data_IF_062720599537
#
_entry.id   IF_062720599537
#
_cell.length_a   1.000
_cell.length_b   1.000
_cell.length_c   1.000
_cell.angle_alpha   90.00
_cell.angle_beta   90.00
_cell.angle_gamma   90.00
#
_symmetry.space_group_name_H-M   'P 1'
#
loop_
_entity.id
_entity.type
_entity.pdbx_description
1 polymer ?
#
# COMPACT_ATOMS: atom_id res chain seq x y z
N UNK A 1 -119.91 113.48 224.28
CA UNK A 1 -121.08 112.01 223.39
C UNK A 1 -121.38 112.61 222.41
N UNK A 2 -120.34 112.97 221.06
CA UNK A 2 -120.50 113.00 219.45
C UNK A 2 -119.99 112.96 219.08
N UNK A 3 -118.21 113.26 219.16
CA UNK A 3 -117.02 113.08 218.63
C UNK A 3 -116.58 111.68 218.25
N UNK A 4 -116.58 111.02 219.45
CA UNK A 4 -115.89 109.58 219.56
C UNK A 4 -116.44 108.66 218.31
N UNK A 5 -117.90 108.35 217.80
CA UNK A 5 -118.02 107.83 216.84
C UNK A 5 -117.83 108.34 215.15
N UNK A 6 -117.48 110.01 214.78
CA UNK A 6 -117.08 110.08 213.81
C UNK A 6 -115.69 109.51 213.17
N UNK A 7 -114.59 109.39 214.25
CA UNK A 7 -113.51 108.88 214.50
C UNK A 7 -113.43 107.38 213.87
N UNK A 8 -114.31 106.77 214.74
CA UNK A 8 -114.11 105.44 213.63
C UNK A 8 -114.49 105.19 212.69
N UNK A 9 -116.12 105.82 211.69
CA UNK A 9 -115.96 106.38 210.84
C UNK A 9 -115.23 106.57 209.86
N UNK A 10 -114.34 107.61 210.27
CA UNK A 10 -113.35 107.70 209.02
C UNK A 10 -112.22 106.58 209.40
N UNK A 11 -111.94 106.17 210.33
CA UNK A 11 -110.96 105.10 210.36
C UNK A 11 -111.22 103.63 209.14
N UNK A 12 -112.71 103.63 209.37
CA UNK A 12 -112.83 102.73 208.65
C UNK A 12 -113.13 102.57 207.04
N UNK A 13 -113.20 104.12 207.06
CA UNK A 13 -113.59 104.35 205.35
C UNK A 13 -112.28 104.59 204.91
N UNK A 14 -111.22 105.24 205.80
CA UNK A 14 -109.53 104.83 205.48
C UNK A 14 -109.20 103.09 204.90
N UNK A 15 -109.57 102.38 205.57
CA UNK A 15 -109.17 100.83 206.35
C UNK A 15 -109.78 100.44 204.43
N UNK A 16 -110.83 101.03 204.37
CA UNK A 16 -111.65 100.38 203.24
C UNK A 16 -110.82 100.85 201.76
N UNK A 17 -110.58 102.03 201.94
CA UNK A 17 -109.70 102.96 200.88
C UNK A 17 -108.44 102.38 200.84
N UNK A 18 -108.00 101.66 201.99
CA UNK A 18 -106.13 100.88 201.70
C UNK A 18 -106.77 99.92 201.40
N UNK A 19 -107.54 98.90 201.48
CA UNK A 19 -107.94 97.57 201.10
C UNK A 19 -108.37 97.44 199.35
N UNK A 20 -109.03 98.86 198.98
CA UNK A 20 -109.47 98.83 197.67
C UNK A 20 -108.39 99.17 196.71
N UNK A 21 -107.10 100.76 196.91
CA UNK A 21 -106.15 100.22 196.30
C UNK A 21 -105.29 99.30 196.38
N UNK A 22 -105.08 98.45 197.57
CA UNK A 22 -104.25 97.05 197.82
C UNK A 22 -105.08 96.07 196.62
N UNK A 23 -106.16 95.78 196.39
CA UNK A 23 -106.87 94.72 195.05
C UNK A 23 -106.58 95.47 193.93
N UNK A 24 -106.79 97.03 193.51
CA UNK A 24 -106.30 97.46 192.40
C UNK A 24 -104.82 97.08 192.38
N UNK A 25 -103.77 97.63 193.03
CA UNK A 25 -102.60 97.44 193.04
C UNK A 25 -102.55 95.63 193.09
N UNK A 26 -103.10 94.35 193.31
CA UNK A 26 -102.89 93.30 193.44
C UNK A 26 -103.51 92.44 192.16
N UNK A 27 -104.37 93.34 191.57
CA UNK A 27 -104.52 93.23 190.17
C UNK A 27 -104.28 93.61 188.75
N UNK A 28 -103.41 94.93 189.10
CA UNK A 28 -102.31 95.56 187.97
C UNK A 28 -101.10 94.87 187.74
N UNK A 29 -100.57 94.07 189.29
CA UNK A 29 -99.63 93.38 189.29
C UNK A 29 -99.74 91.83 188.95
N UNK A 30 -101.35 91.27 189.14
CA UNK A 30 -101.46 90.20 188.26
C UNK A 30 -101.51 90.27 186.81
N UNK A 31 -102.25 91.35 186.20
CA UNK A 31 -102.39 91.70 184.80
C UNK A 31 -100.80 92.09 184.37
N UNK A 32 -99.98 92.29 185.33
CA UNK A 32 -98.69 92.80 184.34
C UNK A 32 -97.51 91.42 184.25
N UNK A 33 -97.75 90.43 185.30
CA UNK A 33 -97.45 89.49 185.43
C UNK A 33 -98.30 88.14 184.42
N UNK A 34 -98.89 88.31 183.82
CA UNK A 34 -100.10 87.60 182.78
C UNK A 34 -99.55 88.06 181.56
N UNK A 35 -99.17 89.80 181.32
CA UNK A 35 -98.64 90.04 180.33
C UNK A 35 -97.14 89.71 180.38
N UNK A 36 -96.37 89.63 181.40
CA UNK A 36 -95.05 89.12 181.27
C UNK A 36 -94.74 87.76 180.91
N UNK A 37 -95.93 86.55 181.64
CA UNK A 37 -96.07 85.70 181.04
C UNK A 37 -96.39 85.14 180.03
N UNK A 38 -97.60 86.06 178.97
CA UNK A 38 -97.62 86.12 177.82
C UNK A 38 -96.22 86.04 177.52
N UNK A 39 -95.74 87.25 177.41
CA UNK A 39 -94.25 87.72 176.34
C UNK A 39 -93.62 86.44 176.62
N UNK A 40 -92.82 85.89 177.96
CA UNK A 40 -91.99 85.05 178.12
C UNK A 40 -92.69 83.82 177.08
N UNK A 41 -93.91 83.40 177.04
CA UNK A 41 -94.28 82.32 176.18
C UNK A 41 -94.37 82.48 175.19
N UNK A 42 -94.17 83.31 174.34
CA UNK A 42 -94.49 84.16 173.20
C UNK A 42 -92.91 83.70 172.54
N UNK A 43 -91.76 84.53 173.54
CA UNK A 43 -90.18 84.18 173.40
C UNK A 43 -89.62 82.85 173.12
N UNK A 44 -90.35 82.04 174.33
CA UNK A 44 -90.27 80.82 174.20
C UNK A 44 -90.54 79.76 172.81
N UNK A 45 -91.79 80.53 172.06
CA UNK A 45 -92.15 79.59 170.66
C UNK A 45 -91.30 80.23 169.75
N UNK A 46 -91.20 81.89 169.90
CA UNK A 46 -89.79 82.32 168.57
C UNK A 46 -88.39 81.19 168.69
N UNK A 47 -87.55 81.02 170.41
CA UNK A 47 -86.70 80.39 170.43
C UNK A 47 -87.23 78.65 169.51
N UNK A 48 -87.88 78.38 170.35
CA UNK A 48 -88.17 77.09 169.56
C UNK A 48 -88.67 76.83 168.36
N UNK A 49 -88.63 78.00 167.58
CA UNK A 49 -88.65 77.89 165.88
C UNK A 49 -87.68 78.14 165.70
N UNK A 50 -87.03 79.17 165.95
CA UNK A 50 -85.54 79.64 165.61
C UNK A 50 -84.48 78.25 166.05
N UNK A 51 -84.94 77.74 167.05
CA UNK A 51 -84.28 76.36 166.91
C UNK A 51 -84.38 75.18 166.15
N UNK A 52 -85.57 74.99 165.90
CA UNK A 52 -86.46 74.08 164.74
C UNK A 52 -85.88 74.26 163.46
N UNK A 53 -85.29 76.00 163.13
CA UNK A 53 -84.83 76.19 162.02
C UNK A 53 -83.56 76.13 161.63
N UNK A 54 -82.67 76.36 162.69
CA UNK A 54 -81.48 75.74 162.83
C UNK A 54 -81.39 74.46 162.66
N UNK A 55 -82.06 73.74 163.18
CA UNK A 55 -81.55 72.06 163.60
C UNK A 55 -82.01 71.38 162.21
N UNK A 56 -83.11 72.50 161.19
CA UNK A 56 -83.67 72.48 159.56
C UNK A 56 -82.21 72.49 158.46
N UNK A 57 -81.84 73.81 158.94
CA UNK A 57 -80.82 74.36 158.11
C UNK A 57 -79.42 73.40 158.34
N UNK A 58 -79.04 73.05 159.43
CA UNK A 58 -77.76 72.09 160.17
C UNK A 58 -78.12 70.66 159.39
N UNK A 59 -79.42 69.98 159.35
CA UNK A 59 -79.48 68.83 158.31
C UNK A 59 -79.18 69.35 156.92
N UNK A 60 -80.00 70.50 156.41
CA UNK A 60 -79.49 70.69 155.31
C UNK A 60 -78.03 71.04 154.60
N UNK A 61 -77.18 71.52 155.62
CA UNK A 61 -75.88 71.67 155.33
C UNK A 61 -75.52 70.24 155.17
N UNK A 62 -75.37 69.26 156.21
CA UNK A 62 -75.10 68.16 156.37
C UNK A 62 -75.30 67.18 155.20
N UNK A 63 -76.85 67.31 154.86
CA UNK A 63 -76.88 66.79 153.17
C UNK A 63 -76.70 67.26 151.77
N UNK A 64 -76.18 68.76 152.26
CA UNK A 64 -74.83 69.31 150.94
C UNK A 64 -73.35 68.40 151.07
N UNK A 65 -73.29 68.43 152.18
CA UNK A 65 -72.13 67.84 152.59
C UNK A 65 -72.00 66.98 151.77
N UNK A 66 -72.98 65.83 152.01
CA UNK A 66 -72.65 64.60 151.78
C UNK A 66 -72.58 64.30 150.41
N UNK A 67 -73.80 65.34 149.43
CA UNK A 67 -73.91 65.50 148.01
C UNK A 67 -72.67 66.05 147.40
N UNK A 68 -71.92 67.00 148.02
CA UNK A 68 -70.57 67.79 147.44
C UNK A 68 -69.77 66.32 147.58
N UNK A 69 -69.70 65.39 148.96
CA UNK A 69 -68.79 64.07 148.93
C UNK A 69 -69.12 63.26 147.75
N UNK A 70 -70.24 62.98 147.09
CA UNK A 70 -71.18 61.73 145.89
C UNK A 70 -70.29 62.73 145.02
N UNK A 71 -70.42 63.85 144.82
CA UNK A 71 -70.07 65.17 143.44
C UNK A 71 -68.71 64.44 143.22
N UNK A 72 -67.89 64.85 144.09
CA UNK A 72 -66.30 64.52 144.11
C UNK A 72 -66.09 63.26 143.63
N UNK A 73 -66.74 62.23 144.58
CA UNK A 73 -66.13 60.62 144.03
C UNK A 73 -66.75 60.34 142.81
N UNK A 74 -67.87 60.86 142.06
CA UNK A 74 -68.22 60.72 140.69
C UNK A 74 -67.23 61.04 139.74
N UNK A 75 -67.04 62.31 140.25
CA UNK A 75 -65.64 63.22 139.34
C UNK A 75 -64.63 62.18 138.94
N UNK A 76 -63.88 61.79 140.49
CA UNK A 76 -62.89 60.86 140.61
C UNK A 76 -62.86 59.62 139.54
N UNK A 77 -64.52 59.49 140.13
CA UNK A 77 -64.51 57.55 138.75
C UNK A 77 -64.80 58.14 137.24
N UNK A 78 -65.38 59.15 137.46
CA UNK A 78 -65.29 59.62 135.52
C UNK A 78 -63.92 59.94 134.98
N UNK A 79 -63.21 60.46 135.90
CA UNK A 79 -61.57 61.05 135.45
C UNK A 79 -60.86 59.23 135.40
N UNK A 80 -60.97 58.34 136.47
CA UNK A 80 -60.48 57.04 136.19
C UNK A 80 -60.82 56.54 135.02
N UNK A 81 -62.12 56.91 134.46
CA UNK A 81 -63.21 55.99 132.82
C UNK A 81 -62.58 56.70 132.07
N UNK A 82 -62.08 58.56 131.98
CA UNK A 82 -61.42 59.24 131.03
C UNK A 82 -59.92 58.70 130.59
N UNK A 83 -59.15 58.59 131.61
CA UNK A 83 -57.83 57.89 131.36
C UNK A 83 -57.64 56.37 130.96
N UNK A 84 -58.72 55.58 131.44
CA UNK A 84 -58.91 54.43 130.67
C UNK A 84 -59.05 54.36 129.26
N UNK A 85 -60.00 55.06 128.84
CA UNK A 85 -60.36 55.24 127.64
C UNK A 85 -59.72 56.10 126.79
N UNK A 86 -58.48 56.58 126.92
CA UNK A 86 -57.08 57.59 126.64
C UNK A 86 -55.99 56.25 126.50
N UNK A 87 -55.93 55.48 127.39
CA UNK A 87 -54.74 54.52 127.43
C UNK A 87 -55.70 53.39 126.38
N UNK A 88 -56.62 53.06 125.95
CA UNK A 88 -57.15 52.56 124.92
C UNK A 88 -57.36 53.28 123.58
N UNK A 89 -57.38 54.51 124.12
CA UNK A 89 -57.24 55.62 122.36
C UNK A 89 -55.65 55.00 121.92
N UNK A 90 -54.00 55.06 122.60
CA UNK A 90 -53.34 54.77 122.36
C UNK A 90 -52.62 53.89 121.84
N UNK A 91 -53.32 52.45 122.13
CA UNK A 91 -53.39 51.19 121.78
C UNK A 91 -53.36 51.01 120.86
N UNK A 92 -54.53 51.63 120.31
CA UNK A 92 -55.57 51.28 119.10
C UNK A 92 -54.88 52.08 118.03
N UNK A 93 -54.43 53.92 118.26
CA UNK A 93 -53.18 54.18 117.14
C UNK A 93 -52.09 53.22 117.16
N UNK A 94 -51.48 52.83 118.13
CA UNK A 94 -50.15 51.88 117.86
C UNK A 94 -50.38 50.78 117.11
N UNK A 95 -51.13 49.94 117.46
CA UNK A 95 -51.99 48.79 116.81
C UNK A 95 -52.22 49.45 115.23
N UNK A 96 -52.83 50.12 114.71
CA UNK A 96 -53.15 51.09 113.58
C UNK A 96 -51.86 51.39 113.03
N UNK A 97 -50.55 52.21 113.48
CA UNK A 97 -49.54 51.86 112.92
C UNK A 97 -49.09 50.53 112.43
N UNK A 98 -49.08 49.78 113.41
CA UNK A 98 -48.54 48.69 113.35
C UNK A 98 -48.63 47.89 111.85
N UNK A 99 -50.18 47.88 111.89
CA UNK A 99 -51.25 46.98 110.56
C UNK A 99 -50.81 47.98 109.28
N UNK A 100 -50.80 49.12 109.19
CA UNK A 100 -50.54 50.40 108.09
C UNK A 100 -49.27 49.65 107.66
N UNK A 101 -47.93 49.28 108.61
CA UNK A 101 -46.82 49.09 107.95
C UNK A 101 -46.57 47.81 107.96
N UNK A 102 -47.72 47.01 108.35
CA UNK A 102 -47.99 45.19 107.19
C UNK A 102 -48.21 45.46 106.05
N UNK A 103 -49.37 46.78 106.25
CA UNK A 103 -50.04 46.43 104.80
C UNK A 103 -49.01 47.13 103.57
N UNK A 104 -48.48 47.84 104.20
CA UNK A 104 -47.55 48.53 103.00
C UNK A 104 -46.51 47.47 102.72
N UNK A 105 -45.82 47.01 103.51
CA UNK A 105 -45.09 45.56 103.60
C UNK A 105 -45.34 44.65 102.36
N UNK A 106 -46.27 43.83 102.73
CA UNK A 106 -48.04 43.07 101.60
C UNK A 106 -47.82 43.98 100.91
N UNK A 107 -47.89 45.06 100.11
CA UNK A 107 -47.93 45.83 99.32
C UNK A 107 -46.87 45.55 98.49
N UNK A 108 -45.37 46.04 99.22
CA UNK A 108 -44.33 46.02 98.63
C UNK A 108 -43.97 44.33 97.81
N UNK A 109 -44.28 43.53 98.67
CA UNK A 109 -44.07 42.26 98.28
C UNK A 109 -45.00 41.43 97.16
N UNK A 110 -46.38 42.50 97.16
CA UNK A 110 -47.40 42.18 95.69
C UNK A 110 -46.40 42.34 95.02
N UNK A 111 -45.95 43.94 94.53
CA UNK A 111 -45.46 44.18 93.21
C UNK A 111 -44.02 43.54 93.36
N UNK A 112 -42.83 43.06 93.73
CA UNK A 112 -42.50 42.56 93.64
C UNK A 112 -42.56 41.00 92.94
N UNK A 113 -43.22 40.60 93.58
CA UNK A 113 -43.94 39.45 92.38
C UNK A 113 -44.50 39.22 91.45
N UNK A 114 -44.67 40.57 91.30
CA UNK A 114 -45.93 40.96 89.72
C UNK A 114 -44.92 41.19 89.03
N UNK A 115 -43.96 41.84 89.59
CA UNK A 115 -42.57 41.99 88.52
C UNK A 115 -41.84 40.67 88.30
N UNK A 116 -41.81 39.67 89.15
CA UNK A 116 -41.47 38.43 89.03
C UNK A 116 -41.94 37.61 87.91
N UNK A 117 -43.28 37.72 88.20
CA UNK A 117 -44.21 37.39 86.87
C UNK A 117 -43.84 37.61 85.75
N UNK A 118 -43.76 38.79 85.77
CA UNK A 118 -43.69 39.71 84.33
C UNK A 118 -42.76 39.38 83.57
N UNK A 119 -41.17 39.05 84.45
CA UNK A 119 -40.17 38.74 83.74
C UNK A 119 -40.19 37.49 83.18
N UNK A 120 -40.49 36.18 84.13
CA UNK A 120 -41.03 35.00 83.76
C UNK A 120 -41.81 34.67 82.52
N UNK A 121 -42.73 35.75 82.70
CA UNK A 121 -43.30 35.66 81.23
C UNK A 121 -42.88 36.21 80.12
N UNK A 122 -41.73 36.51 79.88
CA UNK A 122 -40.29 37.35 78.76
C UNK A 122 -39.63 36.21 78.95
N UNK A 123 -38.83 35.30 79.24
CA UNK A 123 -38.09 34.23 79.55
C UNK A 123 -39.15 33.07 78.74
N UNK A 124 -40.07 33.09 79.53
CA UNK A 124 -41.25 31.61 78.55
C UNK A 124 -41.49 31.96 77.04
N UNK A 125 -41.92 33.06 76.90
CA UNK A 125 -41.94 33.76 75.27
C UNK A 125 -40.61 33.84 74.37
N UNK A 126 -39.35 33.62 75.34
CA UNK A 126 -38.25 33.94 74.81
C UNK A 126 -38.03 32.38 73.71
N UNK A 127 -37.93 31.42 74.79
CA UNK A 127 -37.73 30.21 75.23
C UNK A 127 -38.76 29.06 73.66
N UNK A 128 -39.88 30.03 73.82
CA UNK A 128 -41.16 29.53 72.67
C UNK A 128 -40.26 29.92 71.73
N UNK A 129 -39.76 31.16 71.39
CA UNK A 129 -39.53 31.27 69.85
C UNK A 129 -37.85 30.38 69.73
N UNK A 130 -36.79 30.69 70.76
CA UNK A 130 -35.97 29.53 70.80
C UNK A 130 -36.16 28.24 70.14
N UNK A 131 -37.32 27.62 70.74
CA UNK A 131 -37.46 26.21 70.19
C UNK A 131 -37.91 26.03 68.79
N UNK A 132 -39.13 27.42 68.23
CA UNK A 132 -39.54 27.40 66.92
C UNK A 132 -37.97 27.74 66.08
N UNK A 133 -37.13 28.55 66.32
CA UNK A 133 -36.35 28.24 65.59
C UNK A 133 -35.08 27.25 65.69
N UNK A 134 -35.46 26.45 66.80
CA UNK A 134 -34.42 25.37 66.45
C UNK A 134 -35.15 24.25 65.65
N UNK A 135 -36.77 24.46 66.17
CA UNK A 135 -37.08 23.58 64.79
C UNK A 135 -37.28 23.38 63.46
N UNK A 136 -37.03 24.73 63.01
CA UNK A 136 -36.76 25.59 61.53
C UNK A 136 -35.23 24.85 61.49
N UNK A 137 -34.41 24.85 62.13
CA UNK A 137 -33.45 24.47 61.86
C UNK A 137 -33.40 22.59 61.87
N UNK A 138 -34.08 22.13 62.94
CA UNK A 138 -33.19 20.48 62.32
C UNK A 138 -34.23 20.17 61.16
N UNK A 139 -35.43 21.25 60.87
CA UNK A 139 -36.15 20.76 59.82
C UNK A 139 -35.22 21.17 58.13
N UNK A 140 -34.43 21.88 58.41
CA UNK A 140 -33.61 22.06 57.34
C UNK A 140 -32.30 21.08 57.19
N UNK A 141 -31.71 20.81 58.29
CA UNK A 141 -30.72 19.79 58.40
C UNK A 141 -31.17 18.43 58.06
N UNK A 142 -32.69 18.00 58.34
CA UNK A 142 -33.24 16.79 58.06
C UNK A 142 -33.14 16.88 56.19
N UNK A 143 -34.03 18.05 55.58
CA UNK A 143 -34.26 18.33 54.88
C UNK A 143 -32.79 18.21 53.38
N UNK A 144 -31.62 18.90 53.92
CA UNK A 144 -30.16 18.37 53.51
C UNK A 144 -29.64 16.95 53.46
N UNK A 145 -29.77 16.21 55.10
CA UNK A 145 -29.64 14.69 54.77
C UNK A 145 -30.44 14.38 53.65
N UNK A 146 -31.76 14.10 53.33
CA UNK A 146 -32.43 13.38 52.52
C UNK A 146 -31.85 13.98 51.02
N UNK A 147 -31.77 14.91 50.92
CA UNK A 147 -31.13 15.48 49.56
C UNK A 147 -29.51 14.87 49.23
N UNK A 148 -28.70 14.53 50.17
CA UNK A 148 -27.55 14.36 50.30
C UNK A 148 -27.94 12.61 49.90
N UNK A 149 -28.90 11.84 50.29
CA UNK A 149 -28.95 10.31 50.26
C UNK A 149 -29.60 9.98 48.90
N UNK A 150 -30.29 11.40 48.33
CA UNK A 150 -30.75 10.95 46.92
C UNK A 150 -29.37 11.01 46.19
N UNK A 151 -28.63 12.03 46.31
CA UNK A 151 -27.30 12.27 45.81
C UNK A 151 -26.13 10.79 45.98
N UNK A 152 -26.62 10.34 47.06
CA UNK A 152 -25.35 9.60 47.41
C UNK A 152 -26.13 7.94 46.45
N UNK A 153 -27.44 7.95 45.94
CA UNK A 153 -27.94 6.54 45.93
C UNK A 153 -28.11 7.05 44.00
N UNK A 154 -28.16 8.33 43.16
CA UNK A 154 -27.81 8.61 42.35
C UNK A 154 -26.39 8.10 41.41
N UNK A 155 -25.22 8.45 42.47
CA UNK A 155 -23.87 7.94 42.20
C UNK A 155 -23.69 6.97 42.32
N UNK A 156 -24.29 6.32 43.29
CA UNK A 156 -24.45 4.48 43.14
C UNK A 156 -24.48 3.73 42.00
N UNK A 157 -25.62 4.30 41.27
CA UNK A 157 -26.33 4.15 40.24
C UNK A 157 -25.52 4.53 38.72
N UNK A 158 -24.62 5.67 38.85
CA UNK A 158 -24.02 5.95 37.96
C UNK A 158 -22.73 5.11 38.43
N UNK A 159 -22.27 4.60 38.92
CA UNK A 159 -21.10 3.90 39.43
C UNK A 159 -21.17 2.21 38.56
N UNK A 160 -22.57 1.70 38.90
CA UNK A 160 -22.87 0.89 38.24
C UNK A 160 -22.61 0.41 36.44
N UNK A 161 -23.73 1.56 36.09
CA UNK A 161 -23.14 2.22 34.72
C UNK A 161 -21.74 1.98 33.88
N UNK A 162 -21.07 2.43 34.82
CA UNK A 162 -19.82 2.89 34.52
C UNK A 162 -18.95 1.46 34.59
N UNK A 163 -19.51 0.42 35.30
CA UNK A 163 -18.64 -0.54 35.72
C UNK A 163 -19.39 -1.22 34.54
N UNK A 164 -20.41 -1.54 34.13
CA UNK A 164 -20.88 -2.08 32.80
C UNK A 164 -20.54 -2.00 31.77
N UNK A 165 -19.92 -0.55 31.43
CA UNK A 165 -18.80 -0.21 30.56
C UNK A 165 -17.87 -0.24 30.36
N UNK A 166 -17.66 -0.64 31.24
CA UNK A 166 -16.06 -0.61 31.58
C UNK A 166 -15.69 -2.59 30.97
N UNK A 167 -16.84 -3.43 31.76
CA UNK A 167 -17.08 -4.63 31.27
C UNK A 167 -17.03 -4.65 29.69
N UNK A 168 -18.01 -3.83 29.09
CA UNK A 168 -18.31 -4.12 27.71
C UNK A 168 -16.99 -3.88 27.01
N UNK A 169 -16.36 -3.05 27.24
CA UNK A 169 -15.06 -2.02 26.68
C UNK A 169 -13.52 -3.32 26.49
N UNK A 170 -13.60 -3.95 27.99
CA UNK A 170 -12.74 -5.20 28.16
C UNK A 170 -13.00 -6.23 27.06
N UNK A 171 -14.26 -6.69 26.78
CA UNK A 171 -14.69 -7.52 26.18
C UNK A 171 -14.33 -7.27 24.44
N UNK A 172 -14.93 -5.57 24.37
CA UNK A 172 -14.17 -5.32 22.67
C UNK A 172 -12.93 -5.19 22.00
N UNK A 173 -11.99 -5.83 23.79
CA UNK A 173 -10.32 -5.29 23.32
C UNK A 173 -10.05 -6.85 23.32
N UNK A 174 -11.20 -8.12 24.15
CA UNK A 174 -10.31 -9.32 24.16
C UNK A 174 -10.62 -9.99 22.24
N UNK A 175 -11.81 -9.02 22.12
CA UNK A 175 -12.36 -9.60 20.33
C UNK A 175 -11.68 -8.82 19.82
N UNK A 176 -10.93 -7.96 19.95
CA UNK A 176 -9.91 -6.94 18.46
C UNK A 176 -8.27 -7.65 18.84
N UNK A 177 -8.15 -8.17 20.05
CA UNK A 177 -6.84 -9.26 20.21
C UNK A 177 -7.17 -10.58 19.77
N UNK A 178 -8.27 -10.93 19.44
CA UNK A 178 -8.29 -12.35 19.27
C UNK A 178 -8.35 -12.08 17.85
N UNK A 179 -9.03 -10.91 17.14
CA UNK A 179 -8.51 -10.75 15.23
C UNK A 179 -7.52 -10.65 15.00
N UNK A 180 -6.81 -9.53 15.81
CA UNK A 180 -5.39 -9.47 15.30
C UNK A 180 -4.34 -10.88 15.75
N UNK A 181 -4.59 -11.86 16.21
CA UNK A 181 -4.09 -12.81 16.13
C UNK A 181 -4.39 -13.70 14.86
N UNK A 182 -5.58 -13.78 14.44
CA UNK A 182 -6.05 -14.63 13.43
C UNK A 182 -5.55 -13.77 12.22
N UNK A 183 -5.28 -12.32 11.92
CA UNK A 183 -4.63 -11.92 10.93
C UNK A 183 -3.46 -11.98 10.82
N UNK A 184 -2.63 -12.06 11.96
CA UNK A 184 -1.43 -12.27 12.08
C UNK A 184 -1.42 -13.72 11.30
N UNK A 185 -1.58 -14.64 11.63
CA UNK A 185 -1.71 -16.15 11.14
C UNK A 185 -1.68 -16.18 9.66
N UNK A 186 -2.72 -15.25 9.31
CA UNK A 186 -3.19 -15.13 7.91
C UNK A 186 -2.44 -14.45 7.15
N UNK A 187 -2.09 -13.48 7.76
CA UNK A 187 -0.50 -12.93 7.16
C UNK A 187 0.77 -13.60 6.75
N UNK A 188 1.10 -14.56 7.93
CA UNK A 188 2.53 -15.57 7.88
C UNK A 188 2.28 -16.40 6.78
N UNK A 189 1.04 -17.30 6.56
CA UNK A 189 0.46 -17.82 5.36
C UNK A 189 0.76 -17.44 4.17
N UNK A 190 0.39 -16.37 4.10
CA UNK A 190 0.35 -15.51 2.87
C UNK A 190 2.11 -15.54 2.56
N UNK A 191 2.49 -14.63 3.41
CA UNK A 191 4.04 -14.81 3.37
C UNK A 191 4.85 -15.69 2.86
N UNK A 192 4.39 -17.38 3.26
CA UNK A 192 4.84 -18.59 2.96
C UNK A 192 4.36 -18.58 1.69
N UNK A 193 3.12 -18.38 1.20
CA UNK A 193 2.56 -19.08 -0.03
C UNK A 193 3.26 -17.76 -1.24
N UNK A 194 3.87 -16.86 -0.96
CA UNK A 194 4.57 -15.71 -1.53
C UNK A 194 6.21 -16.42 -1.55
N UNK A 195 6.67 -16.38 -0.62
CA UNK A 195 8.16 -17.10 -0.95
C UNK A 195 8.13 -18.67 -1.96
N UNK A 196 7.08 -19.40 -1.52
CA UNK A 196 7.32 -20.27 -2.53
C UNK A 196 6.58 -20.48 -4.37
N UNK A 197 5.87 -19.11 -3.96
CA UNK A 197 5.52 -19.18 -5.96
C UNK A 197 7.11 -18.28 -6.27
N UNK A 198 7.65 -17.89 -5.10
CA UNK A 198 9.16 -16.67 -5.46
C UNK A 198 9.77 -17.84 -6.01
N UNK A 199 10.08 -18.94 -5.15
CA UNK A 199 10.77 -20.15 -5.66
C UNK A 199 10.40 -20.69 -6.97
N UNK A 200 9.19 -20.84 -7.00
CA UNK A 200 8.51 -21.50 -8.74
C UNK A 200 8.99 -20.64 -9.79
N UNK A 201 9.10 -19.82 -9.32
CA UNK A 201 9.17 -18.66 -10.75
C UNK A 201 10.85 -18.78 -11.05
N UNK A 202 11.71 -18.36 -9.75
CA UNK A 202 13.06 -18.75 -10.13
C UNK A 202 13.29 -20.36 -10.67
N UNK A 203 12.67 -21.09 -10.39
CA UNK A 203 12.50 -22.65 -11.33
C UNK A 203 12.32 -22.37 -12.52
N UNK A 204 11.34 -21.87 -12.60
CA UNK A 204 10.83 -21.55 -14.14
C UNK A 204 11.66 -20.82 -14.74
N UNK A 205 12.63 -19.66 -14.41
CA UNK A 205 13.60 -18.95 -15.01
C UNK A 205 14.89 -20.02 -15.20
N UNK A 206 15.26 -20.69 -14.38
CA UNK A 206 16.51 -21.70 -14.68
C UNK A 206 15.93 -22.54 -15.52
N UNK A 207 15.05 -23.43 -15.91
CA UNK A 207 14.23 -24.18 -17.03
C UNK A 207 14.23 -23.29 -18.21
N UNK A 208 13.62 -22.14 -18.28
CA UNK A 208 13.86 -21.15 -19.59
C UNK A 208 14.93 -21.02 -20.09
N UNK A 209 16.04 -20.63 -19.12
CA UNK A 209 17.34 -20.17 -19.70
C UNK A 209 18.05 -21.47 -20.02
N UNK A 210 18.22 -22.70 -19.42
CA UNK A 210 18.32 -24.01 -19.77
C UNK A 210 17.85 -24.20 -21.72
N UNK A 211 16.50 -23.93 -21.75
CA UNK A 211 16.16 -24.29 -23.09
C UNK A 211 16.14 -23.07 -24.34
N UNK A 212 16.68 -22.56 -23.40
CA UNK A 212 17.49 -21.04 -24.44
C UNK A 212 18.94 -21.86 -25.28
N UNK A 213 19.37 -22.17 -24.08
CA UNK A 213 20.66 -23.22 -24.58
C UNK A 213 20.80 -24.26 -25.32
N UNK A 214 19.59 -25.14 -25.04
CA UNK A 214 19.52 -26.45 -25.72
C UNK A 214 18.65 -26.00 -27.07
N UNK A 215 17.84 -24.99 -27.54
CA UNK A 215 17.96 -24.19 -28.56
C UNK A 215 18.93 -23.88 -29.66
N UNK A 216 19.97 -23.15 -28.95
CA UNK A 216 20.99 -22.78 -29.58
C UNK A 216 22.14 -24.38 -29.75
N UNK A 217 21.89 -24.48 -29.08
CA UNK A 217 23.12 -25.98 -29.81
C UNK A 217 22.08 -27.02 -30.46
N UNK A 218 20.74 -27.57 -30.89
CA UNK A 218 19.99 -27.85 -31.82
C UNK A 218 20.15 -26.73 -33.13
N UNK A 219 20.23 -25.32 -32.87
CA UNK A 219 20.28 -24.47 -34.55
C UNK A 219 22.26 -24.75 -34.62
N UNK A 220 22.81 -24.88 -34.04
CA UNK A 220 23.78 -25.37 -34.69
C UNK A 220 24.71 -26.60 -34.64
N UNK A 221 24.04 -27.46 -34.47
CA UNK A 221 23.64 -29.09 -34.99
C UNK A 221 22.89 -29.23 -36.37
N UNK A 222 21.52 -28.47 -36.18
CA UNK A 222 20.89 -27.97 -37.46
C UNK A 222 22.00 -27.47 -38.11
N UNK A 223 22.47 -26.15 -38.57
CA UNK A 223 23.57 -25.61 -39.15
C UNK A 223 24.51 -26.71 -39.72
N UNK A 224 24.76 -27.42 -39.17
CA UNK A 224 26.11 -28.81 -39.01
C UNK A 224 25.33 -29.69 -40.21
N UNK A 225 24.78 -30.15 -39.67
CA UNK A 225 23.72 -31.03 -40.50
C UNK A 225 23.31 -30.59 -41.96
N UNK A 226 22.95 -28.74 -42.11
CA UNK A 226 22.64 -28.43 -43.44
C UNK A 226 24.16 -28.30 -44.58
N UNK A 227 25.29 -28.08 -43.53
CA UNK A 227 26.57 -27.59 -44.18
C UNK A 227 26.91 -29.30 -44.97
N UNK A 228 27.03 -30.34 -43.78
CA UNK A 228 27.03 -31.61 -45.00
C UNK A 228 26.11 -32.21 -45.72
N UNK A 229 25.20 -31.87 -46.08
CA UNK A 229 24.08 -31.76 -47.01
C UNK A 229 24.65 -31.44 -47.91
N UNK A 230 24.70 -30.24 -48.04
CA UNK A 230 25.16 -29.29 -48.76
C UNK A 230 26.59 -29.69 -49.27
N UNK A 231 27.57 -30.28 -48.26
CA UNK A 231 28.85 -30.82 -48.94
C UNK A 231 28.42 -32.11 -49.98
N UNK A 232 27.31 -32.84 -49.37
CA UNK A 232 27.27 -34.40 -49.95
C UNK A 232 25.89 -33.89 -51.50
N UNK A 233 25.81 -32.62 -51.50
CA UNK A 233 25.32 -32.70 -52.79
C UNK A 233 26.13 -32.46 -53.77
N UNK A 234 27.32 -31.94 -53.27
CA UNK A 234 28.19 -31.08 -54.46
C UNK A 234 29.13 -32.73 -54.69
N UNK A 235 29.30 -33.34 -53.88
CA UNK A 235 29.69 -34.69 -54.34
C UNK A 235 28.84 -35.84 -55.29
N UNK A 236 27.58 -35.49 -54.44
CA UNK A 236 26.73 -36.63 -56.04
C UNK A 236 26.80 -35.32 -57.00
N UNK A 237 26.82 -34.50 -57.06
CA UNK A 237 26.33 -33.81 -58.52
C UNK A 237 28.02 -33.89 -59.10
N UNK A 238 28.96 -34.13 -58.44
CA UNK A 238 30.59 -34.10 -59.29
C UNK A 238 30.52 -35.73 -59.37
N UNK A 239 30.00 -36.76 -58.71
CA UNK A 239 29.61 -38.14 -59.15
C UNK A 239 28.57 -38.51 -60.49
N UNK A 240 27.46 -37.51 -60.45
CA UNK A 240 26.78 -37.61 -61.45
C UNK A 240 27.41 -37.26 -63.13
N UNK A 241 28.07 -35.96 -62.81
CA UNK A 241 29.02 -35.44 -63.94
C UNK A 241 30.18 -36.43 -64.58
N UNK A 242 30.66 -37.06 -63.47
CA UNK A 242 31.61 -38.32 -63.91
C UNK A 242 30.80 -39.79 -64.34
N UNK A 243 29.89 -39.82 -63.47
CA UNK A 243 29.01 -40.98 -64.47
C UNK A 243 28.72 -40.52 -65.67
N UNK A 244 28.08 -39.09 -66.15
CA UNK A 244 27.49 -39.29 -67.75
C UNK A 244 29.14 -39.29 -68.46
N UNK A 245 30.15 -38.85 -67.65
CA UNK A 245 31.22 -38.65 -68.71
C UNK A 245 31.75 -40.22 -69.22
N UNK A 246 31.92 -40.81 -68.23
CA UNK A 246 32.04 -42.69 -68.28
C UNK A 246 30.68 -43.16 -68.98
N UNK A 247 29.55 -42.73 -69.09
CA UNK A 247 28.62 -43.23 -69.68
C UNK A 247 28.82 -42.57 -72.02
N UNK A 248 29.13 -41.62 -71.80
CA UNK A 248 29.46 -41.09 -72.78
C UNK A 248 31.03 -41.98 -73.73
N UNK A 249 32.06 -42.21 -72.79
CA UNK A 249 32.97 -42.78 -73.32
C UNK A 249 32.76 -43.98 -74.36
N UNK A 250 31.86 -44.77 -74.21
CA UNK A 250 31.91 -46.24 -75.32
C UNK A 250 31.52 -45.25 -76.31
N UNK A 251 30.75 -44.30 -76.47
CA UNK A 251 30.13 -43.47 -77.97
C UNK A 251 31.34 -43.10 -78.54
N UNK A 252 31.86 -42.63 -77.98
CA UNK A 252 33.49 -42.02 -78.25
C UNK A 252 34.58 -43.05 -79.05
N UNK A 253 34.37 -43.78 -78.04
CA UNK A 253 35.73 -45.26 -78.17
C UNK A 253 34.89 -46.09 -79.54
N UNK A 254 33.43 -45.83 -79.19
CA UNK A 254 32.84 -46.73 -81.10
C UNK A 254 33.20 -45.74 -81.89
N UNK A 255 33.05 -44.00 -82.26
CA UNK A 255 33.24 -43.13 -83.31
C UNK A 255 34.87 -43.77 -83.48
N UNK A 256 35.72 -43.72 -82.80
CA UNK A 256 36.76 -44.18 -82.96
C UNK A 256 37.41 -45.21 -83.36
N UNK A 257 36.97 -46.54 -82.91
CA UNK A 257 37.16 -47.79 -83.65
C UNK A 257 36.66 -47.62 -84.91
N UNK A 258 35.47 -47.19 -85.09
CA UNK A 258 34.67 -46.81 -87.21
C UNK A 258 35.93 -46.43 -87.62
N UNK A 259 36.20 -45.30 -86.95
CA UNK A 259 37.15 -44.67 -88.14
C UNK A 259 38.44 -45.43 -88.20
N UNK A 260 38.90 -46.13 -87.43
CA UNK A 260 40.19 -46.51 -87.71
C UNK A 260 39.98 -48.05 -88.57
N UNK A 261 38.34 -48.73 -88.61
CA UNK A 261 38.36 -49.79 -89.24
C UNK A 261 37.85 -49.26 -90.50
N UNK A 262 37.87 -47.96 -90.90
CA UNK A 262 37.87 -47.19 -92.25
C UNK A 262 39.10 -47.35 -93.04
N UNK A 263 39.73 -46.77 -92.28
CA UNK A 263 41.64 -46.20 -92.78
C UNK A 263 41.50 -48.23 -92.99
N UNK A 264 41.64 -48.89 -91.95
CA UNK A 264 41.64 -50.52 -92.04
C UNK A 264 41.45 -50.95 -93.47
N UNK A 265 40.52 -50.89 -93.95
CA UNK A 265 39.73 -51.22 -95.12
C UNK A 265 40.37 -50.55 -96.18
N UNK A 266 40.79 -49.19 -96.03
CA UNK A 266 41.23 -48.43 -97.18
C UNK A 266 42.75 -48.99 -97.41
N UNK A 267 43.98 -48.90 -96.31
CA UNK A 267 44.99 -50.14 -96.76
C UNK A 267 44.32 -51.03 -97.01
N UNK A 268 43.85 -52.09 -97.11
CA UNK A 268 43.58 -53.52 -97.65
C UNK A 268 43.32 -53.49 -98.61
N UNK A 269 42.54 -52.55 -99.43
CA UNK A 269 42.06 -51.95 -100.84
C UNK A 269 43.65 -51.79 -101.60
N UNK A 270 44.52 -50.87 -101.09
CA UNK A 270 45.48 -50.16 -101.70
C UNK A 270 46.72 -51.38 -101.99
N UNK A 271 46.79 -52.78 -100.85
CA UNK A 271 47.44 -54.19 -100.98
C UNK A 271 47.39 -54.64 -102.30
N UNK A 272 46.11 -54.84 -101.90
CA UNK A 272 44.88 -56.00 -103.11
C UNK A 272 45.41 -55.00 -104.73
N UNK A 273 45.57 -53.92 -105.03
CA UNK A 273 45.66 -53.44 -105.97
C UNK A 273 47.40 -53.86 -106.71
N UNK A 274 48.44 -53.59 -105.64
CA UNK A 274 49.55 -53.37 -105.94
C UNK A 274 50.69 -54.58 -105.94
N UNK A 275 49.32 -55.86 -105.20
CA UNK A 275 49.56 -57.49 -105.61
C UNK A 275 49.41 -57.42 -107.08
N UNK A 276 48.31 -57.00 -107.86
CA UNK A 276 48.59 -57.55 -108.93
C UNK A 276 49.03 -57.04 -110.14
N UNK A 277 49.43 -55.72 -109.65
CA UNK A 277 50.27 -55.14 -110.91
C UNK A 277 51.80 -55.88 -110.84
N UNK A 278 52.22 -56.51 -109.36
CA UNK A 278 53.42 -57.34 -109.38
C UNK A 278 53.08 -58.27 -110.10
N UNK A 279 52.44 -58.90 -109.94
CA UNK A 279 52.23 -60.25 -110.79
C UNK A 279 51.93 -60.60 -112.23
N UNK A 280 51.87 -59.21 -112.77
CA UNK A 280 51.67 -59.23 -114.02
C UNK A 280 53.25 -58.95 -114.90
N UNK A 281 54.18 -58.16 -113.94
CA UNK A 281 55.45 -57.91 -114.56
C UNK A 281 56.20 -59.08 -114.84
N UNK A 282 56.17 -60.10 -113.55
CA UNK A 282 57.04 -61.25 -113.37
C UNK A 282 56.75 -62.31 -114.30
N UNK A 283 55.72 -62.20 -115.13
CA UNK A 283 55.43 -63.03 -116.55
C UNK A 283 56.14 -63.16 -117.68
N UNK A 284 56.06 -62.05 -118.05
CA UNK A 284 57.24 -61.42 -118.62
C UNK A 284 58.83 -62.18 -119.20
N UNK A 285 59.25 -61.37 -117.53
CA UNK A 285 60.67 -61.87 -117.15
C UNK A 285 60.84 -63.74 -117.39
N UNK A 286 60.33 -64.29 -117.55
CA UNK A 286 60.15 -65.76 -117.79
C UNK A 286 60.44 -66.49 -118.97
N UNK A 287 60.01 -65.15 -120.26
CA UNK A 287 59.89 -66.07 -121.09
C UNK A 287 61.42 -65.22 -122.29
N UNK A 288 62.81 -64.81 -121.16
CA UNK A 288 63.74 -64.13 -121.60
C UNK A 288 63.66 -62.85 -121.88
N UNK A 289 62.32 -62.12 -122.15
CA UNK A 289 63.07 -60.53 -121.85
C UNK A 289 63.76 -59.84 -121.06
N UNK A 290 64.12 -58.79 -121.01
CA UNK A 290 64.87 -58.01 -120.31
C UNK A 290 64.46 -57.04 -119.63
N UNK A 291 64.19 -56.67 -118.61
CA UNK A 291 63.57 -55.42 -117.81
C UNK A 291 64.76 -54.67 -117.53
N UNK A 292 64.34 -53.29 -117.73
CA UNK A 292 64.66 -52.14 -117.22
C UNK A 292 63.76 -51.18 -117.37
N UNK A 293 63.50 -50.45 -115.83
CA UNK A 293 62.76 -49.57 -115.67
C UNK A 293 61.42 -50.42 -115.69
N UNK A 294 60.23 -49.54 -116.24
CA UNK A 294 59.16 -49.53 -116.25
C UNK A 294 58.72 -50.85 -118.01
N UNK A 295 59.96 -50.97 -118.61
CA UNK A 295 60.04 -51.14 -120.02
C UNK A 295 60.90 -53.00 -119.77
N UNK A 296 60.09 -53.79 -120.89
CA UNK A 296 60.96 -55.00 -121.04
C UNK A 296 61.62 -54.89 -122.85
N UNK A 297 62.73 -55.77 -123.12
CA UNK A 297 63.41 -55.62 -124.11
C UNK A 297 63.54 -57.25 -124.53
N UNK A 298 63.53 -57.34 -125.98
CA UNK A 298 64.05 -58.75 -126.44
C UNK A 298 65.03 -58.30 -127.82
N UNK A 299 66.41 -58.94 -127.63
CA UNK A 299 66.85 -59.48 -128.72
C UNK A 299 67.14 -60.48 -129.73
N UNK A 300 66.54 -60.89 -130.78
CA UNK A 300 66.16 -61.34 -131.72
C UNK A 300 67.43 -62.21 -131.93
N UNK A 301 67.59 -63.81 -131.62
CA UNK A 301 68.72 -64.20 -132.03
C UNK A 301 69.27 -64.70 -133.97
N UNK A 302 68.50 -64.12 -134.45
CA UNK A 302 68.33 -64.51 -136.04
C UNK A 302 68.25 -63.20 -136.74
N UNK A 303 69.51 -63.50 -138.14
CA UNK A 303 70.02 -62.12 -138.96
C UNK A 303 68.88 -62.21 -139.62
N UNK A 304 67.59 -60.82 -139.97
CA UNK A 304 67.01 -60.47 -140.48
C UNK A 304 67.47 -59.17 -141.20
N UNK A 305 66.68 -58.69 -142.45
CA UNK A 305 66.87 -57.19 -142.59
C UNK A 305 65.99 -56.42 -141.97
N UNK A 306 66.17 -55.10 -141.96
CA UNK A 306 65.26 -54.19 -141.31
C UNK A 306 64.20 -54.11 -141.18
N UNK A 307 63.53 -54.80 -141.88
CA UNK A 307 61.87 -54.54 -142.71
C UNK A 307 61.52 -55.86 -141.70
N UNK A 308 62.12 -56.76 -141.96
CA UNK A 308 61.72 -58.14 -141.16
C UNK A 308 61.82 -58.26 -140.02
N UNK A 309 63.02 -57.73 -139.45
CA UNK A 309 63.46 -57.30 -137.99
C UNK A 309 62.36 -56.66 -137.46
N UNK A 310 61.61 -55.78 -137.91
CA UNK A 310 60.57 -54.92 -137.52
C UNK A 310 59.50 -55.55 -137.20
N UNK A 311 59.36 -56.57 -138.29
CA UNK A 311 57.88 -57.33 -138.19
C UNK A 311 58.35 -58.01 -137.24
N UNK A 312 59.18 -58.98 -136.93
CA UNK A 312 59.66 -59.93 -135.70
C UNK A 312 59.26 -59.48 -134.98
N UNK A 313 59.63 -58.05 -134.15
CA UNK A 313 59.37 -57.50 -132.99
C UNK A 313 58.23 -57.26 -132.78
N UNK A 314 56.76 -56.61 -133.89
CA UNK A 314 56.15 -56.30 -133.70
C UNK A 314 55.31 -57.85 -133.39
N UNK A 315 55.15 -59.09 -133.93
CA UNK A 315 54.62 -59.91 -134.15
C UNK A 315 54.76 -61.10 -132.83
N UNK A 316 55.22 -60.63 -132.26
CA UNK A 316 56.15 -60.52 -130.62
C UNK A 316 55.38 -59.84 -129.94
N UNK A 317 54.64 -58.70 -130.54
CA UNK A 317 53.65 -57.71 -129.24
C UNK A 317 54.60 -56.51 -128.90
N UNK A 318 56.12 -56.54 -129.84
CA UNK A 318 56.56 -55.13 -129.42
C UNK A 318 56.91 -54.38 -130.75
N UNK A 319 57.91 -53.26 -130.91
CA UNK A 319 58.47 -53.01 -131.67
C UNK A 319 60.10 -52.36 -131.59
N UNK A 320 60.98 -52.47 -132.89
CA UNK A 320 62.14 -52.08 -132.80
C UNK A 320 61.89 -50.99 -131.61
N UNK A 321 63.35 -51.25 -130.73
CA UNK A 321 63.66 -50.35 -129.51
C UNK A 321 63.66 -48.91 -130.45
N UNK A 322 62.97 -47.91 -129.46
CA UNK A 322 63.01 -46.45 -129.19
C UNK A 322 63.87 -46.04 -128.20
N UNK A 323 65.17 -45.31 -128.40
CA UNK A 323 66.45 -44.81 -127.20
C UNK A 323 65.68 -43.63 -126.43
N UNK A 324 65.19 -43.25 -125.10
CA UNK A 324 64.50 -42.01 -125.34
C UNK A 324 65.52 -41.26 -124.32
N UNK A 325 66.36 -42.17 -123.48
CA UNK A 325 67.12 -41.89 -122.24
C UNK A 325 68.81 -42.11 -122.58
N UNK A 326 70.01 -41.56 -122.18
CA UNK A 326 71.13 -42.01 -121.96
C UNK A 326 71.08 -43.01 -121.45
N UNK A 327 70.72 -43.49 -119.88
CA UNK A 327 70.30 -44.67 -119.34
C UNK A 327 69.93 -45.77 -120.25
N UNK A 328 68.91 -45.72 -120.83
CA UNK A 328 68.59 -46.47 -122.03
C UNK A 328 69.19 -47.07 -123.23
N UNK A 329 70.15 -45.96 -123.62
CA UNK A 329 71.25 -46.25 -124.79
C UNK A 329 72.40 -47.42 -123.94
N UNK A 330 72.97 -46.62 -122.93
CA UNK A 330 73.73 -47.47 -121.89
C UNK A 330 73.11 -49.02 -121.57
N UNK A 331 72.19 -49.12 -121.14
CA UNK A 331 71.46 -50.24 -121.08
C UNK A 331 71.90 -51.33 -122.53
N UNK A 332 71.18 -50.89 -123.87
CA UNK A 332 70.64 -51.20 -125.09
C UNK A 332 72.65 -51.81 -125.66
N UNK A 333 73.61 -50.99 -125.24
CA UNK A 333 74.96 -50.73 -125.56
C UNK A 333 75.68 -51.98 -125.13
N UNK A 334 75.18 -52.13 -123.75
CA UNK A 334 75.72 -53.38 -122.91
C UNK A 334 75.18 -54.70 -122.91
N UNK A 335 73.74 -54.58 -123.25
CA UNK A 335 73.51 -56.07 -124.07
C UNK A 335 74.21 -56.31 -125.34
N UNK A 336 74.82 -54.89 -126.21
CA UNK A 336 74.94 -55.63 -127.53
C UNK A 336 76.68 -55.55 -127.48
N UNK A 337 77.18 -55.19 -126.07
CA UNK A 337 78.72 -55.95 -126.20
C UNK A 337 78.74 -57.32 -125.53
N UNK A 338 77.40 -57.26 -124.55
CA UNK A 338 77.46 -59.18 -124.43
C UNK A 338 77.20 -59.98 -125.30
N UNK A 339 76.69 -60.29 -126.45
CA UNK A 339 76.09 -60.54 -127.77
C UNK A 339 76.96 -60.74 -128.57
N UNK A 340 77.93 -59.78 -128.70
CA UNK A 340 78.53 -59.43 -129.73
C UNK A 340 78.31 -59.32 -131.12
N UNK A 341 77.00 -58.56 -130.97
CA UNK A 341 76.48 -58.70 -132.12
C UNK A 341 75.49 -57.30 -132.74
N UNK A 342 75.06 -57.07 -133.82
CA UNK A 342 75.01 -55.54 -134.62
C UNK A 342 73.22 -55.64 -134.76
N UNK A 343 72.35 -55.67 -133.72
CA UNK A 343 71.38 -55.53 -134.02
C UNK A 343 70.27 -53.95 -134.42
N UNK A 344 69.00 -54.31 -135.17
CA UNK A 344 68.50 -53.65 -136.04
C UNK A 344 68.21 -52.58 -134.77
N UNK A 345 68.24 -51.01 -134.30
CA UNK A 345 67.09 -50.40 -133.89
C UNK A 345 65.99 -49.74 -134.80
N UNK A 346 64.92 -49.16 -134.34
CA UNK A 346 64.14 -48.53 -134.79
C UNK A 346 64.10 -46.83 -135.45
N UNK A 347 65.17 -46.62 -135.95
CA UNK A 347 65.43 -45.48 -136.96
C UNK A 347 65.84 -45.46 -138.34
N UNK A 348 65.21 -44.93 -138.84
CA UNK A 348 65.64 -44.85 -140.67
C UNK A 348 65.40 -43.99 -141.27
N UNK A 349 65.61 -43.66 -141.92
CA UNK A 349 65.68 -42.38 -143.39
C UNK A 349 64.38 -42.31 -144.18
N UNK A 350 63.77 -41.02 -144.88
CA UNK A 350 62.89 -40.96 -144.89
C UNK A 350 63.36 -40.40 -146.77
N UNK A 351 62.59 -40.78 -147.63
CA UNK A 351 63.39 -40.74 -148.71
C UNK A 351 63.08 -38.85 -149.66
N UNK A 352 61.82 -38.42 -148.71
CA UNK A 352 62.26 -37.19 -149.64
C UNK A 352 62.54 -36.07 -148.28
N UNK A 353 63.88 -36.01 -147.89
CA UNK A 353 64.17 -34.76 -147.61
C UNK A 353 65.27 -34.73 -146.45
N UNK A 354 66.17 -36.02 -146.22
CA UNK A 354 66.81 -36.10 -145.41
C UNK A 354 66.59 -36.44 -144.35
N UNK A 355 65.62 -36.82 -143.55
CA UNK A 355 65.33 -36.90 -142.03
C UNK A 355 65.34 -38.24 -141.41
N UNK A 356 65.97 -38.26 -140.31
CA UNK A 356 66.18 -40.04 -139.95
C UNK A 356 64.45 -39.51 -138.69
N UNK A 357 63.36 -40.89 -138.72
CA UNK A 357 62.79 -41.13 -137.80
C UNK A 357 62.83 -42.29 -137.11
N UNK A 358 62.58 -42.41 -136.02
CA UNK A 358 61.90 -43.94 -135.10
C UNK A 358 60.56 -44.32 -135.59
N UNK A 359 60.56 -45.54 -135.10
CA UNK A 359 59.45 -46.35 -135.53
C UNK A 359 58.35 -45.49 -135.18
N UNK A 360 57.96 -45.15 -134.44
CA UNK A 360 57.10 -44.39 -133.75
C UNK A 360 56.87 -43.10 -134.15
N UNK A 361 57.56 -42.51 -135.53
CA UNK A 361 56.81 -41.44 -136.23
C UNK A 361 57.91 -40.48 -135.93
N UNK A 362 58.51 -40.48 -134.51
CA UNK A 362 59.39 -38.87 -134.22
C UNK A 362 60.36 -38.85 -134.79
N UNK A 363 61.06 -37.68 -135.15
CA UNK A 363 62.22 -37.10 -135.72
C UNK A 363 63.28 -37.75 -134.56
N UNK A 364 64.33 -37.94 -135.12
CA UNK A 364 66.23 -37.82 -134.32
C UNK A 364 66.21 -36.58 -133.65
N UNK A 365 65.77 -35.83 -132.49
CA UNK A 365 66.53 -35.05 -131.87
C UNK A 365 67.60 -34.39 -130.99
N UNK A 366 68.05 -36.03 -130.59
CA UNK A 366 69.31 -35.86 -129.77
C UNK A 366 69.82 -37.18 -130.76
N UNK A 367 71.26 -37.02 -131.02
CA UNK A 367 72.11 -37.93 -131.91
C UNK A 367 72.92 -38.47 -130.82
N UNK A 368 73.36 -39.72 -130.02
CA UNK A 368 74.28 -39.97 -128.87
C UNK A 368 75.56 -40.26 -129.68
N UNK A 369 76.60 -39.69 -130.32
CA UNK A 369 77.39 -39.82 -131.28
C UNK A 369 79.01 -39.34 -130.58
N UNK A 370 79.79 -40.38 -130.62
CA UNK A 370 81.24 -40.77 -130.39
C UNK A 370 81.91 -39.21 -130.57
N UNK A 371 82.72 -38.74 -129.18
CA UNK A 371 83.54 -37.35 -129.35
C UNK A 371 84.89 -37.41 -130.56
N UNK A 372 84.68 -37.00 -132.17
CA UNK A 372 85.86 -36.62 -132.43
C UNK A 372 85.03 -36.61 -134.43
N UNK A 373 83.98 -36.99 -134.47
CA UNK A 373 82.91 -37.51 -135.36
C UNK A 373 82.06 -36.63 -135.69
N UNK A 374 81.20 -35.84 -136.77
CA UNK A 374 81.88 -36.54 -138.30
C UNK A 374 83.02 -36.31 -139.18
N UNK A 375 84.32 -36.56 -139.43
CA UNK A 375 85.41 -36.30 -140.06
C UNK A 375 85.82 -37.31 -141.97
N UNK A 376 86.62 -36.76 -143.02
CA UNK A 376 86.14 -36.79 -144.48
C UNK A 376 87.55 -37.35 -145.01
N UNK A 377 88.40 -38.04 -144.70
CA UNK A 377 89.72 -38.36 -145.01
C UNK A 377 90.15 -39.94 -146.11
N UNK A 378 89.51 -40.46 -147.05
CA UNK A 378 89.80 -41.32 -147.50
C UNK A 378 89.69 -41.56 -149.21
N UNK A 379 90.14 -42.62 -149.79
CA UNK A 379 90.36 -42.06 -151.35
C UNK A 379 89.11 -42.86 -152.48
N UNK A 380 88.06 -42.30 -151.80
CA UNK A 380 87.16 -42.68 -153.30
C UNK A 380 86.33 -41.21 -153.26
N UNK A 381 86.14 -40.68 -154.41
CA UNK A 381 85.41 -39.55 -154.69
C UNK A 381 84.05 -39.72 -155.13
N UNK A 382 83.43 -39.95 -154.27
CA UNK A 382 81.45 -39.57 -154.26
C UNK A 382 80.84 -40.27 -153.04
N UNK A 383 81.37 -39.97 -151.57
CA UNK A 383 80.18 -39.92 -150.88
C UNK A 383 79.49 -38.90 -149.80
N UNK A 384 78.32 -38.31 -150.53
CA UNK A 384 77.41 -37.35 -149.78
C UNK A 384 77.20 -37.86 -148.80
N UNK A 385 77.82 -37.32 -147.81
CA UNK A 385 77.23 -37.49 -146.70
C UNK A 385 77.32 -38.85 -145.59
N UNK A 386 78.66 -39.61 -145.78
CA UNK A 386 79.10 -40.36 -144.75
C UNK A 386 80.07 -39.79 -144.13
N UNK A 387 80.50 -39.55 -142.65
CA UNK A 387 81.64 -39.53 -141.85
C UNK A 387 81.42 -40.65 -140.81
N UNK A 388 81.19 -41.63 -140.99
CA UNK A 388 81.80 -42.98 -139.69
C UNK A 388 82.82 -42.51 -138.89
N UNK A 389 82.50 -43.22 -137.63
CA UNK A 389 82.47 -44.51 -137.37
C UNK A 389 81.61 -44.18 -135.60
N UNK A 390 80.21 -44.69 -136.20
CA UNK A 390 79.41 -44.73 -135.07
C UNK A 390 79.21 -45.87 -133.95
N UNK A 391 78.80 -46.07 -133.33
CA UNK A 391 77.53 -47.36 -132.56
C UNK A 391 76.74 -47.65 -133.32
N UNK A 392 75.84 -46.48 -133.89
CA UNK A 392 74.80 -46.30 -135.01
C UNK A 392 75.66 -46.96 -136.26
N UNK A 393 76.85 -47.47 -136.67
CA UNK A 393 77.90 -48.07 -137.40
C UNK A 393 77.51 -49.57 -137.11
N UNK A 394 77.88 -49.79 -135.84
CA UNK A 394 77.64 -50.81 -135.41
C UNK A 394 75.88 -51.58 -135.27
N UNK A 395 74.69 -50.66 -135.23
CA UNK A 395 73.77 -51.07 -135.48
C UNK A 395 72.95 -50.33 -136.42
N UNK A 396 73.09 -51.49 -137.76
CA UNK A 396 73.09 -51.42 -139.42
C UNK A 396 71.60 -50.38 -139.81
N UNK A 397 72.20 -49.32 -140.47
CA UNK A 397 70.91 -48.44 -141.06
C UNK A 397 71.20 -48.78 -142.64
N UNK A 398 69.91 -48.03 -143.36
CA UNK A 398 69.80 -49.09 -144.57
C UNK A 398 69.94 -47.60 -145.44
N UNK A 399 70.81 -47.36 -146.29
CA UNK A 399 70.69 -46.29 -147.45
C UNK A 399 70.66 -47.37 -148.80
N UNK A 400 69.72 -46.37 -149.60
CA UNK A 400 69.35 -46.23 -150.96
C UNK A 400 69.57 -45.52 -152.37
N UNK A 401 70.99 -45.93 -153.01
CA UNK A 401 71.24 -44.72 -154.22
C UNK A 401 71.03 -45.77 -155.16
N UNK A 402 70.33 -45.17 -156.27
CA UNK A 402 70.70 -45.35 -157.90
C UNK A 402 70.03 -46.90 -158.85
N UNK A 403 68.34 -46.76 -159.18
CA UNK A 403 67.94 -45.95 -160.27
C UNK A 403 66.45 -45.71 -160.28
#
# INVERSE_FOLDING_TARGET
MTEDIDNLQTICHKVINQKDKLHMNHNKLAAEKDQLQASYTSLAKERDQLQTNYDSMKSLRDQLQINYNSLAEEKKQLQISYDNIKTQENLLQTNYSKLTKERDQLQTNYNNMTSQKDQLQIIYNNLAEEKKQLQISYDNMTSQRDQLQINYNNLAEEKKQLQISYGNIKSQINLLQTNYSRLTKERDQLQTNYNNMTSQKDQLQIIYNNLAEEKKQLQSSYKSVRTEKEKLQREKNQLQTSYNNLRYQPDQLQREKNQLQTKYNNLLNQRDQLQREKNKLNEYVQEGWKSFSSSVYYISSERKNYSESRQDCRDRGADLVIINSKEEEDFISSLNKVCNCYAWIGLTEVREGGVWKWVDGTALTTGYWERGEPNNNGPARNEDCDPGSSILDKLKTFDTGGQ
#
